data_IF_745570236486
#
_entry.id   IF_745570236486
#
_cell.length_a   1.000
_cell.length_b   1.000
_cell.length_c   1.000
_cell.angle_alpha   90.00
_cell.angle_beta   90.00
_cell.angle_gamma   90.00
#
_symmetry.space_group_name_H-M   'P 1'
#
loop_
_entity.id
_entity.type
_entity.pdbx_description
1 polymer ?
#
# COMPACT_ATOMS: atom_id res chain seq x y z
N UNK A 1 -11.68 -21.73 10.69
CA UNK A 1 -11.05 -20.42 11.53
C UNK A 1 -10.23 -19.84 10.72
N UNK A 2 -9.70 -20.33 9.35
CA UNK A 2 -8.65 -19.25 8.47
C UNK A 2 -9.54 -18.82 7.08
N UNK A 3 -10.39 -19.35 7.15
CA UNK A 3 -11.56 -18.70 5.97
C UNK A 3 -12.39 -18.14 6.31
N UNK A 4 -13.12 -17.55 7.60
CA UNK A 4 -13.47 -16.91 7.88
C UNK A 4 -13.09 -15.29 8.14
N UNK A 5 -11.64 -15.42 8.33
CA UNK A 5 -10.75 -14.15 8.45
C UNK A 5 -10.72 -13.65 7.30
N UNK A 6 -10.65 -13.98 5.74
CA UNK A 6 -10.48 -14.01 4.57
C UNK A 6 -11.62 -12.85 4.10
N UNK A 7 -12.95 -13.14 4.47
CA UNK A 7 -13.88 -12.42 3.86
C UNK A 7 -14.13 -10.86 4.36
N UNK A 8 -13.68 -10.63 6.20
CA UNK A 8 -13.73 -9.72 6.97
C UNK A 8 -13.13 -8.52 6.22
N UNK A 9 -11.75 -9.17 6.21
CA UNK A 9 -10.69 -7.78 5.62
C UNK A 9 -10.98 -7.18 4.24
N UNK A 10 -11.95 -8.33 3.58
CA UNK A 10 -12.31 -7.47 2.27
C UNK A 10 -13.19 -6.28 2.45
N UNK A 11 -14.03 -6.22 3.50
CA UNK A 11 -15.07 -4.94 3.60
C UNK A 11 -14.91 -4.12 4.93
N UNK A 12 -13.55 -3.98 5.28
CA UNK A 12 -13.10 -3.17 5.80
C UNK A 12 -11.99 -2.02 4.79
N UNK A 13 -11.47 -2.58 3.31
CA UNK A 13 -10.92 -1.73 2.70
C UNK A 13 -11.64 -1.36 1.39
N UNK A 14 -13.00 -1.56 1.56
CA UNK A 14 -13.74 -0.98 0.30
C UNK A 14 -14.04 0.35 0.50
N UNK A 15 -13.41 0.80 1.73
CA UNK A 15 -13.92 2.43 2.06
C UNK A 15 -12.78 3.02 1.72
N UNK A 16 -11.68 2.71 1.07
CA UNK A 16 -9.94 3.28 1.00
C UNK A 16 -9.41 3.65 -0.51
N UNK A 17 -9.45 3.12 -1.28
CA UNK A 17 -9.25 3.24 -2.19
C UNK A 17 -10.04 2.53 -3.08
N UNK A 18 -10.27 2.88 -4.45
CA UNK A 18 -11.11 2.40 -5.59
C UNK A 18 -9.98 1.60 -6.43
N UNK A 19 -8.63 0.79 -5.95
CA UNK A 19 -8.75 -0.72 -6.23
C UNK A 19 -9.66 -1.60 -5.74
N UNK A 20 -10.33 -1.63 -4.45
CA UNK A 20 -11.29 -2.56 -3.76
C UNK A 20 -12.93 -2.57 -4.81
N UNK A 21 -13.16 -1.56 -5.55
CA UNK A 21 -14.14 -1.14 -5.66
C UNK A 21 -14.08 -1.46 -7.11
N UNK A 22 -12.90 -1.17 -7.97
CA UNK A 22 -12.53 -2.17 -8.72
C UNK A 22 -12.19 -3.93 -8.17
N UNK A 23 -12.95 -4.60 -8.06
CA UNK A 23 -12.66 -5.94 -7.45
C UNK A 23 -13.07 -6.31 -9.56
N UNK A 24 -13.12 -6.34 -10.44
CA UNK A 24 -13.08 -6.39 -11.84
C UNK A 24 -11.35 -6.02 -12.22
N UNK A 25 -10.55 -6.26 -11.48
CA UNK A 25 -9.00 -5.98 -11.57
C UNK A 25 -9.27 -7.55 -11.46
N UNK A 26 -9.10 -8.63 -12.93
CA UNK A 26 -9.03 -9.48 -13.24
C UNK A 26 -7.81 -9.94 -12.61
N UNK A 27 -7.76 -11.16 -11.92
CA UNK A 27 -6.30 -11.69 -12.04
C UNK A 27 -5.88 -12.48 -13.52
N UNK A 28 -5.96 -11.40 -14.48
CA UNK A 28 -6.06 -11.53 -15.80
C UNK A 28 -4.54 -11.57 -15.98
N UNK A 29 -4.37 -13.11 -16.04
CA UNK A 29 -3.02 -13.66 -16.81
C UNK A 29 -3.48 -13.12 -18.26
N UNK A 30 -3.84 -12.43 -18.43
CA UNK A 30 -3.84 -12.21 -20.14
C UNK A 30 -2.75 -12.31 -20.50
N UNK A 31 -2.65 -12.53 -22.26
CA UNK A 31 -1.47 -12.55 -23.12
C UNK A 31 -0.78 -10.94 -22.70
N UNK A 32 -1.09 -9.74 -22.37
CA UNK A 32 -1.27 -8.62 -22.45
C UNK A 32 -0.48 -8.21 -20.86
N UNK A 33 -0.89 -9.01 -20.06
CA UNK A 33 -0.09 -8.91 -18.77
C UNK A 33 0.99 -9.49 -18.56
N UNK A 34 1.14 -10.41 -19.49
CA UNK A 34 2.32 -11.05 -19.98
C UNK A 34 3.13 -10.39 -20.34
N UNK A 35 2.85 -9.81 -21.34
CA UNK A 35 3.61 -9.43 -22.45
C UNK A 35 4.35 -7.65 -21.88
N UNK A 36 3.14 -6.82 -21.14
CA UNK A 36 3.67 -5.98 -20.06
C UNK A 36 4.93 -6.24 -19.07
N UNK A 37 4.50 -7.27 -18.36
CA UNK A 37 5.80 -7.62 -16.93
C UNK A 37 7.04 -8.01 -18.23
N UNK A 38 7.14 -8.71 -19.28
CA UNK A 38 8.16 -9.06 -20.09
C UNK A 38 8.47 -7.71 -20.02
N UNK A 39 8.39 -6.83 -21.04
CA UNK A 39 8.78 -5.71 -21.20
C UNK A 39 9.06 -4.30 -20.14
N UNK A 40 8.65 -4.80 -18.87
CA UNK A 40 8.71 -3.99 -17.86
C UNK A 40 10.34 -4.77 -17.13
N UNK A 41 10.77 -6.00 -17.71
CA UNK A 41 11.95 -6.71 -16.95
C UNK A 41 13.40 -6.39 -17.97
N UNK A 42 12.84 -6.28 -19.01
CA UNK A 42 13.80 -5.36 -20.55
C UNK A 42 13.68 -3.98 -19.99
N UNK A 43 12.91 -3.53 -19.47
CA UNK A 43 13.38 -2.00 -19.53
C UNK A 43 14.18 -2.03 -17.82
N UNK A 44 14.06 -2.28 -17.11
CA UNK A 44 14.70 -2.86 -16.24
C UNK A 44 16.06 -3.44 -15.90
N UNK A 45 16.12 -4.01 -16.93
CA UNK A 45 17.43 -5.02 -17.27
C UNK A 45 18.43 -3.65 -18.24
N UNK A 46 17.74 -2.94 -18.81
CA UNK A 46 18.50 -1.50 -20.11
C UNK A 46 18.52 -0.58 -18.69
N UNK A 47 18.03 -0.19 -18.04
CA UNK A 47 18.11 1.09 -17.20
C UNK A 47 17.73 0.72 -15.83
N UNK A 48 19.13 0.02 -14.85
CA UNK A 48 19.05 -0.42 -13.62
C UNK A 48 19.18 0.40 -12.54
N UNK A 49 19.52 1.83 -12.84
CA UNK A 49 19.85 2.83 -12.04
C UNK A 49 18.47 3.70 -11.73
N UNK A 50 17.18 3.18 -12.85
CA UNK A 50 15.95 4.27 -12.92
C UNK A 50 15.02 3.61 -11.66
N UNK A 51 14.53 4.46 -11.25
CA UNK A 51 13.77 4.00 -10.01
C UNK A 51 12.42 4.12 -10.58
N UNK A 52 12.16 4.62 -11.85
CA UNK A 52 11.01 4.50 -12.53
C UNK A 52 10.69 3.46 -13.12
N UNK A 53 11.90 2.97 -13.74
CA UNK A 53 12.04 1.15 -14.50
C UNK A 53 11.23 0.47 -13.43
N UNK A 54 11.99 0.15 -12.16
CA UNK A 54 11.73 -0.64 -11.05
C UNK A 54 10.30 -0.35 -10.43
N UNK A 55 9.90 0.98 -10.26
CA UNK A 55 8.44 1.01 -9.81
C UNK A 55 7.62 0.38 -10.55
N UNK A 56 7.70 0.52 -11.79
CA UNK A 56 7.34 0.20 -13.13
C UNK A 56 6.81 -1.38 -13.55
N UNK A 57 7.73 -1.76 -12.80
CA UNK A 57 8.00 -3.49 -13.07
C UNK A 57 7.51 -4.33 -11.69
N UNK A 58 7.61 -3.55 -10.12
CA UNK A 58 6.66 -3.63 -9.17
C UNK A 58 5.42 -3.76 -9.33
N UNK A 59 4.59 -2.52 -10.14
CA UNK A 59 3.28 -2.55 -10.27
C UNK A 59 2.83 -3.89 -11.43
N UNK A 60 3.86 -4.21 -12.15
CA UNK A 60 3.55 -5.16 -13.21
C UNK A 60 3.61 -6.21 -12.47
N UNK A 61 4.52 -6.74 -11.68
CA UNK A 61 4.52 -7.78 -10.79
C UNK A 61 2.88 -7.99 -9.86
N UNK A 62 3.10 -6.41 -9.36
CA UNK A 62 1.56 -6.65 -8.49
C UNK A 62 0.47 -7.11 -9.77
N UNK A 63 0.21 -6.35 -10.60
CA UNK A 63 -0.72 -7.09 -11.46
C UNK A 63 -0.93 -8.34 -11.26
N UNK A 64 -0.05 -9.06 -11.58
CA UNK A 64 0.12 -10.07 -11.90
C UNK A 64 -0.11 -11.55 -10.70
N UNK A 65 -0.11 -10.88 -9.52
CA UNK A 65 -0.11 -11.25 -8.50
C UNK A 65 1.60 -11.66 -7.70
N UNK A 66 2.48 -11.24 -8.34
CA UNK A 66 3.29 -11.94 -7.54
C UNK A 66 3.98 -10.92 -6.57
N UNK A 67 3.52 -10.92 -5.58
CA UNK A 67 3.61 -9.88 -4.39
C UNK A 67 5.09 -9.98 -3.92
N UNK A 68 6.02 -11.08 -3.65
CA UNK A 68 7.23 -11.12 -3.71
C UNK A 68 8.36 -10.10 -4.09
N UNK A 69 8.28 -10.98 -5.48
CA UNK A 69 8.92 -10.05 -6.71
C UNK A 69 8.44 -8.06 -6.85
N UNK A 70 7.13 -8.09 -6.84
CA UNK A 70 7.20 -6.57 -6.49
C UNK A 70 7.33 -5.85 -5.45
N UNK A 71 7.33 -6.18 -4.01
CA UNK A 71 7.96 -5.95 -3.21
C UNK A 71 9.51 -6.03 -3.73
N UNK A 72 10.21 -6.58 -3.57
CA UNK A 72 11.72 -6.88 -4.58
C UNK A 72 12.16 -5.67 -5.73
N UNK A 73 11.12 -5.22 -6.29
CA UNK A 73 11.42 -4.10 -7.72
C UNK A 73 11.15 -2.89 -6.37
N UNK A 74 9.77 -2.59 -6.41
CA UNK A 74 9.84 -1.47 -5.24
C UNK A 74 10.95 -1.28 -4.05
N UNK A 75 11.80 -1.95 -3.51
CA UNK A 75 12.63 -2.01 -2.57
C UNK A 75 13.56 -1.30 -3.56
N UNK A 76 13.67 -1.63 -4.41
CA UNK A 76 15.27 -1.43 -5.72
C UNK A 76 14.43 -0.08 -6.04
N UNK A 77 13.59 0.29 -6.20
CA UNK A 77 13.12 1.89 -6.62
C UNK A 77 13.54 3.10 -5.30
N UNK A 78 13.37 2.52 -4.47
CA UNK A 78 13.20 3.61 -2.82
C UNK A 78 14.70 3.28 -2.51
N UNK A 79 15.59 1.99 -3.03
CA UNK A 79 17.01 2.16 -2.75
C UNK A 79 17.56 3.11 -3.93
N UNK A 80 17.08 3.45 -5.01
CA UNK A 80 17.46 4.22 -5.87
C UNK A 80 17.25 6.21 -5.68
N UNK A 81 15.63 5.96 -5.37
CA UNK A 81 15.42 7.49 -4.68
C UNK A 81 14.37 6.83 -3.45
N UNK A 82 15.09 7.12 -2.50
CA UNK A 82 14.89 6.53 -0.92
C UNK A 82 13.57 7.85 -0.64
N UNK A 83 13.29 8.96 -1.12
CA UNK A 83 12.01 10.05 -0.92
C UNK A 83 10.89 9.60 -1.93
N UNK A 84 11.10 8.53 -2.83
CA UNK A 84 10.10 8.37 -3.70
C UNK A 84 8.33 8.17 -3.16
N UNK A 85 7.90 8.93 -2.81
CA UNK A 85 6.29 8.49 -2.00
C UNK A 85 5.40 7.76 -2.92
N UNK A 86 5.92 7.46 -4.64
CA UNK A 86 4.99 6.54 -4.87
C UNK A 86 5.40 5.00 -5.40
N UNK A 87 6.72 4.60 -4.79
CA UNK A 87 7.02 3.70 -3.96
C UNK A 87 6.33 2.96 -2.73
N UNK A 88 6.70 4.35 -2.12
CA UNK A 88 6.95 3.76 -0.36
C UNK A 88 5.12 3.80 -0.08
N UNK A 89 4.28 4.46 -0.60
CA UNK A 89 2.77 4.26 -0.72
C UNK A 89 2.81 3.09 -1.18
N UNK A 90 2.94 2.32 -2.26
CA UNK A 90 2.89 0.96 -3.18
C UNK A 90 3.18 -0.13 -1.71
N UNK A 91 4.71 -0.14 -1.63
CA UNK A 91 5.35 -0.89 -0.58
C UNK A 91 3.98 -0.73 0.74
N UNK A 92 4.10 0.51 1.86
CA UNK A 92 2.80 0.56 2.29
C UNK A 92 1.80 -0.44 2.33
N UNK A 93 0.72 -0.22 1.20
CA UNK A 93 -0.51 -0.67 1.13
C UNK A 93 0.23 -2.22 0.99
N UNK A 94 1.57 -3.21 0.02
CA UNK A 94 1.84 -4.24 0.06
C UNK A 94 2.32 -5.05 1.30
N UNK A 95 2.85 -4.09 2.40
CA UNK A 95 3.28 -4.98 3.55
C UNK A 95 1.92 -4.73 4.62
N UNK A 96 0.95 -3.90 4.38
CA UNK A 96 -0.41 -4.05 5.17
C UNK A 96 -1.40 -5.27 4.93
N UNK A 97 -1.15 -5.78 3.29
CA UNK A 97 -2.08 -6.97 2.89
C UNK A 97 -1.46 -8.36 3.52
N UNK A 98 0.09 -7.96 3.50
CA UNK A 98 0.70 -9.11 4.13
C UNK A 98 1.44 -8.99 5.18
N UNK A 99 0.46 -8.71 6.35
CA UNK A 99 0.33 -8.47 7.55
C UNK A 99 1.37 -8.09 8.05
N UNK A 100 2.64 -7.27 7.24
CA UNK A 100 4.05 -6.91 7.90
C UNK A 100 3.77 -5.16 7.99
N UNK A 101 3.55 -5.31 9.12
CA UNK A 101 3.10 -4.48 10.11
C UNK A 101 4.10 -3.07 10.10
N UNK A 102 5.15 -3.77 10.50
CA UNK A 102 6.31 -2.52 10.87
C UNK A 102 7.38 -2.06 9.59
N UNK A 103 7.06 -3.11 8.42
CA UNK A 103 7.24 -2.38 7.41
C UNK A 103 6.61 -0.93 6.44
N UNK A 104 5.57 -1.63 7.30
CA UNK A 104 4.37 -0.89 6.54
C UNK A 104 4.25 0.66 7.20
N UNK A 105 4.91 0.67 8.51
CA UNK A 105 4.54 1.62 9.43
C UNK A 105 5.99 2.70 8.84
N UNK A 106 7.20 1.66 9.12
CA UNK A 106 8.25 2.81 8.05
C UNK A 106 7.33 3.32 6.76
N UNK A 107 7.36 2.87 5.44
CA UNK A 107 6.81 3.24 4.01
C UNK A 107 5.64 4.21 3.92
N UNK A 108 4.72 4.15 5.36
CA UNK A 108 3.74 4.88 5.15
C UNK A 108 4.10 6.96 5.77
N UNK A 109 5.05 6.44 7.09
CA UNK A 109 5.88 7.37 7.44
C UNK A 109 6.83 8.07 6.07
N UNK A 110 7.52 7.71 5.38
CA UNK A 110 8.29 8.82 4.30
C UNK A 110 6.89 9.32 3.46
N UNK A 111 6.11 8.20 3.33
CA UNK A 111 4.59 9.60 2.51
C UNK A 111 4.31 10.39 3.06
N UNK A 112 4.19 9.92 4.44
CA UNK A 112 3.80 11.38 5.17
C UNK A 112 4.35 12.71 5.33
N UNK A 113 5.60 12.34 5.25
CA UNK A 113 7.06 12.75 5.35
C UNK A 113 7.23 14.08 4.17
N UNK A 114 6.89 13.15 3.22
CA UNK A 114 6.78 14.12 1.54
C UNK A 114 5.33 14.44 1.56
N UNK A 115 4.49 14.44 2.02
CA UNK A 115 3.17 14.56 1.71
C UNK A 115 2.69 14.51 2.95
N UNK A 116 2.39 15.68 3.68
CA UNK A 116 1.80 15.69 5.30
C UNK A 116 0.36 16.24 4.92
N UNK A 117 -0.70 16.40 4.03
CA UNK A 117 -1.89 16.71 3.75
C UNK A 117 -2.35 15.57 3.09
N UNK A 118 -1.79 14.34 2.92
CA UNK A 118 -2.59 13.19 2.41
C UNK A 118 -2.84 12.76 3.33
N UNK A 119 -4.11 12.56 3.91
CA UNK A 119 -5.00 12.00 4.76
C UNK A 119 -5.07 10.94 5.04
N UNK A 120 -4.87 9.79 4.05
CA UNK A 120 -5.01 8.40 3.59
C UNK A 120 -3.59 7.43 4.24
N UNK A 121 -2.59 8.37 4.31
CA UNK A 121 -1.62 8.15 4.71
C UNK A 121 -1.64 7.79 6.87
N UNK A 122 -2.38 8.72 6.82
CA UNK A 122 -2.55 8.63 8.02
C UNK A 122 -3.48 8.09 8.87
N UNK A 123 -4.91 8.06 7.80
CA UNK A 123 -5.49 5.88 8.42
C UNK A 123 -5.12 5.51 7.82
N UNK A 124 -4.09 5.10 6.89
CA UNK A 124 -3.29 3.69 7.09
C UNK A 124 -2.44 3.06 8.67
N UNK A 125 -1.77 4.23 8.17
CA UNK A 125 -0.82 4.04 9.41
C UNK A 125 -1.77 4.36 10.83
N UNK A 126 -2.82 4.81 11.40
CA UNK A 126 -3.77 4.57 12.68
C UNK A 126 -4.33 3.10 12.57
N UNK A 127 -5.10 2.77 11.06
CA UNK A 127 -5.47 1.23 10.81
C UNK A 127 -3.99 0.23 11.06
N UNK A 128 -3.11 0.97 10.54
CA UNK A 128 -1.79 -0.73 11.23
C UNK A 128 -1.58 -0.51 12.86
N UNK A 129 -1.70 0.50 13.18
CA UNK A 129 -1.45 1.01 14.77
C UNK A 129 -2.17 -0.07 15.61
N UNK A 130 -3.96 0.51 15.04
CA UNK A 130 -4.77 -0.55 15.74
C UNK A 130 -4.65 -2.16 15.85
N UNK A 131 -4.19 -2.66 14.66
CA UNK A 131 -4.79 -3.49 14.57
C UNK A 131 -3.32 -4.61 15.58
N UNK A 132 -2.03 -3.49 15.32
CA UNK A 132 -0.86 -3.62 16.58
C UNK A 132 -1.25 -3.65 17.61
N UNK A 133 -2.92 -3.42 18.30
CA UNK A 133 -2.96 -3.08 19.54
C UNK A 133 -1.72 -1.89 20.06
N UNK A 134 -1.65 -0.81 19.48
CA UNK A 134 -0.78 0.53 20.05
C UNK A 134 -2.13 1.35 19.56
N UNK A 135 -3.30 1.00 20.47
CA UNK A 135 -4.20 2.35 20.05
C UNK A 135 -4.05 3.72 20.91
N UNK A 136 -2.53 4.17 21.62
CA UNK A 136 -2.54 5.30 21.28
C UNK A 136 -1.89 5.88 20.41
N UNK A 137 -1.17 5.44 19.70
CA UNK A 137 -0.35 6.07 18.57
C UNK A 137 -1.76 6.69 17.29
N UNK A 138 -2.94 4.98 17.30
CA UNK A 138 -3.84 4.93 16.48
C UNK A 138 -4.76 6.19 16.66
N UNK A 139 -5.17 6.65 17.85
CA UNK A 139 -5.88 7.93 18.23
C UNK A 139 -4.77 9.03 17.69
N UNK A 140 -3.49 9.44 17.54
CA UNK A 140 -2.60 10.27 17.28
C UNK A 140 -2.89 10.49 16.03
N UNK A 141 -3.32 9.68 15.14
CA UNK A 141 -3.36 9.17 13.54
C UNK A 141 -4.82 10.10 13.59
N UNK A 142 -5.95 9.64 14.37
CA UNK A 142 -7.23 10.04 14.50
C UNK A 142 -7.23 11.71 14.11
N UNK A 143 -6.59 12.16 15.93
CA UNK A 143 -6.83 13.84 15.76
C UNK A 143 -6.04 14.21 14.80
N UNK A 144 -5.04 13.52 13.94
CA UNK A 144 -4.82 14.38 12.74
C UNK A 144 -5.88 14.72 11.31
N UNK A 145 -5.99 13.25 11.48
CA UNK A 145 -7.46 13.35 10.22
C UNK A 145 -8.44 14.10 10.60
N UNK A 146 -8.76 14.27 11.82
CA UNK A 146 -10.04 15.54 12.24
C UNK A 146 -9.64 16.64 11.24
N UNK A 147 -8.31 17.20 11.15
CA UNK A 147 -8.23 18.52 10.23
C UNK A 147 -7.93 18.36 8.69
N UNK A 148 -7.74 17.06 8.71
CA UNK A 148 -7.00 16.51 6.98
C UNK A 148 -8.93 16.13 6.33
N UNK A 149 -9.49 15.38 6.97
CA UNK A 149 -10.74 14.32 6.38
C UNK A 149 -11.04 14.02 7.47
N UNK A 150 -12.33 15.15 7.81
CA UNK A 150 -13.53 14.28 8.75
C UNK A 150 -14.13 12.95 8.46
N UNK A 151 -14.14 12.53 7.06
CA UNK A 151 -14.97 11.35 6.94
C UNK A 151 -13.95 9.98 7.38
N UNK A 152 -12.54 10.48 6.57
CA UNK A 152 -11.86 8.95 7.18
C UNK A 152 -11.24 9.21 8.50
N UNK A 153 -11.33 10.32 9.54
CA UNK A 153 -11.89 10.42 11.23
C UNK A 153 -12.84 9.70 11.59
N UNK A 154 -14.22 9.76 11.13
CA UNK A 154 -14.95 8.56 11.47
C UNK A 154 -14.93 7.61 11.07
N UNK A 155 -14.59 7.38 10.07
CA UNK A 155 -13.71 5.78 9.49
C UNK A 155 -13.14 5.07 11.31
N UNK A 156 -11.94 6.11 11.20
CA UNK A 156 -10.95 5.57 12.47
C UNK A 156 -11.70 5.65 13.65
N UNK A 157 -12.12 6.39 14.11
CA UNK A 157 -13.01 6.21 15.05
C UNK A 157 -13.64 5.29 15.58
N UNK A 158 -14.49 4.95 14.67
CA UNK A 158 -15.11 3.36 14.53
C UNK A 158 -14.64 2.24 14.61
N UNK A 159 -13.23 2.37 13.99
CA UNK A 159 -11.94 0.96 13.89
C UNK A 159 -11.57 1.03 15.67
N UNK A 160 -10.87 2.04 16.42
CA UNK A 160 -10.87 2.14 17.22
C UNK A 160 -11.47 1.83 18.69
N UNK A 161 -12.80 1.90 18.03
CA UNK A 161 -13.50 1.54 19.29
C UNK A 161 -14.48 0.32 18.82
N UNK A 162 -14.32 -0.57 18.36
CA UNK A 162 -14.44 -1.82 17.90
C UNK A 162 -13.51 -2.76 19.08
#
# INVERSE_FOLDING_TARGET
YLLIMTATLCLVLSGGMSLAKDSSVPRTNSAEDKETLEACKQAAIKNPDDANTHFNLGIAYLKSGMYKEAIESLKQATKINPDDAKSHKTLGYLYMNLYMYEEAIESLKVVIKRDPDYAMSYYNLGFVYNVSNDKDSALEQYEILKSLDSELADKMFKLINK
#
